data_IF_932887124670
#
_entry.id   IF_932887124670
#
_cell.length_a   1.000
_cell.length_b   1.000
_cell.length_c   1.000
_cell.angle_alpha   90.00
_cell.angle_beta   90.00
_cell.angle_gamma   90.00
#
_symmetry.space_group_name_H-M   'P 1'
#
loop_
_entity.id
_entity.type
_entity.pdbx_description
1 polymer ?
#
# COMPACT_ATOMS: atom_id res chain seq x y z
N UNK A 1 38.01 -4.59 -53.21
CA UNK A 1 36.42 -4.85 -52.90
C UNK A 1 36.15 -5.29 -51.29
N UNK A 2 36.41 -6.05 -50.82
CA UNK A 2 36.65 -6.82 -49.34
C UNK A 2 36.34 -5.56 -48.25
N UNK A 3 36.77 -4.69 -48.33
CA UNK A 3 36.23 -3.64 -46.85
C UNK A 3 35.03 -2.66 -47.29
N UNK A 4 34.21 -2.81 -48.51
CA UNK A 4 33.22 -2.52 -48.56
C UNK A 4 32.02 -3.49 -48.31
N UNK A 5 32.22 -4.91 -48.16
CA UNK A 5 31.15 -6.21 -47.92
C UNK A 5 30.97 -5.63 -46.31
N UNK A 6 32.04 -5.72 -45.81
CA UNK A 6 32.30 -5.80 -44.34
C UNK A 6 31.66 -4.48 -43.37
N UNK A 7 31.16 -3.58 -44.31
CA UNK A 7 30.48 -2.68 -43.50
C UNK A 7 29.01 -2.66 -43.93
N UNK A 8 28.62 -3.52 -44.97
CA UNK A 8 27.11 -3.90 -45.54
C UNK A 8 26.73 -4.85 -44.36
N UNK A 9 27.43 -5.31 -43.96
CA UNK A 9 27.27 -6.50 -42.99
C UNK A 9 26.79 -6.23 -41.43
N UNK A 10 27.97 -5.25 -40.98
CA UNK A 10 27.70 -4.34 -39.63
C UNK A 10 26.42 -3.17 -39.85
N UNK A 11 26.31 -3.09 -40.90
CA UNK A 11 24.38 -2.58 -41.13
C UNK A 11 23.35 -3.07 -41.02
N UNK A 12 23.60 -4.45 -41.56
CA UNK A 12 22.21 -5.09 -41.74
C UNK A 12 22.31 -6.11 -39.98
N UNK A 13 22.86 -6.06 -39.59
CA UNK A 13 23.13 -6.55 -37.53
C UNK A 13 22.69 -5.28 -36.96
N UNK A 14 22.48 -4.22 -37.04
CA UNK A 14 22.52 -3.59 -36.29
C UNK A 14 20.63 -2.71 -36.14
N UNK A 15 20.17 -3.02 -37.54
CA UNK A 15 18.51 -2.81 -37.35
C UNK A 15 18.10 -3.54 -36.76
N UNK A 16 18.45 -5.13 -36.51
CA UNK A 16 17.90 -6.07 -36.17
C UNK A 16 17.47 -6.16 -34.32
N UNK A 17 18.58 -5.40 -33.32
CA UNK A 17 18.60 -5.10 -32.29
C UNK A 17 17.14 -4.21 -31.48
N UNK A 18 16.30 -3.60 -32.58
CA UNK A 18 15.06 -2.73 -32.13
C UNK A 18 13.83 -3.83 -32.29
N UNK A 19 13.85 -4.83 -31.80
CA UNK A 19 12.50 -5.51 -31.81
C UNK A 19 12.14 -6.50 -30.96
N UNK A 20 11.98 -5.29 -29.68
CA UNK A 20 10.76 -6.09 -28.31
C UNK A 20 11.26 -5.63 -27.63
N UNK A 21 10.55 -4.50 -27.79
CA UNK A 21 9.24 -3.50 -26.75
C UNK A 21 8.22 -4.68 -26.34
N UNK A 22 8.09 -5.49 -25.63
CA UNK A 22 6.89 -6.00 -24.85
C UNK A 22 5.83 -4.76 -24.93
N UNK A 23 5.23 -4.56 -25.46
CA UNK A 23 3.80 -4.01 -25.80
C UNK A 23 3.33 -4.49 -23.97
N UNK A 24 3.36 -3.83 -22.72
CA UNK A 24 3.03 -4.00 -21.61
C UNK A 24 1.65 -3.44 -22.05
N UNK A 25 0.34 -4.56 -21.92
CA UNK A 25 -1.05 -3.79 -21.85
C UNK A 25 -0.96 -2.80 -20.52
N UNK A 26 -0.55 -1.94 -20.51
CA UNK A 26 -0.99 -0.89 -19.58
C UNK A 26 -2.41 -0.15 -20.11
N UNK A 27 -3.02 -1.15 -19.73
CA UNK A 27 -5.06 -0.74 -19.34
C UNK A 27 -4.56 -0.94 -18.04
N UNK A 28 -4.04 -0.17 -17.43
CA UNK A 28 -4.59 0.03 -16.30
C UNK A 28 -5.84 1.70 -15.90
N UNK A 29 -6.76 0.45 -15.79
CA UNK A 29 -7.77 1.51 -15.54
C UNK A 29 -7.61 2.64 -14.84
N UNK A 30 -7.50 3.53 -15.17
CA UNK A 30 -7.05 5.00 -14.64
C UNK A 30 -8.38 5.39 -14.53
N UNK A 31 -9.80 4.77 -13.22
CA UNK A 31 -10.39 5.98 -13.13
C UNK A 31 -9.96 7.03 -12.30
N UNK A 32 -9.31 8.25 -13.37
CA UNK A 32 -9.29 9.38 -12.67
C UNK A 32 -10.12 10.24 -11.91
N UNK A 33 -9.68 9.96 -10.71
CA UNK A 33 -10.34 10.79 -9.68
C UNK A 33 -9.44 11.61 -9.36
N UNK A 34 -8.34 12.17 -10.43
CA UNK A 34 -7.53 13.25 -10.54
C UNK A 34 -7.94 14.46 -10.51
N UNK A 35 -9.39 14.74 -11.15
CA UNK A 35 -9.56 15.80 -10.99
C UNK A 35 -10.32 16.27 -9.66
N UNK A 36 -9.85 17.55 -9.15
CA UNK A 36 -10.17 18.43 -8.34
C UNK A 36 -11.46 18.77 -7.82
N UNK A 37 -12.14 19.49 -8.78
CA UNK A 37 -13.41 19.32 -8.90
C UNK A 37 -14.48 18.46 -8.59
N UNK A 38 -14.26 17.55 -8.92
CA UNK A 38 -14.79 16.31 -8.62
C UNK A 38 -14.75 15.72 -6.86
N UNK A 39 -13.80 16.06 -6.34
CA UNK A 39 -13.09 15.58 -4.99
C UNK A 39 -13.34 16.84 -4.30
N UNK A 40 -13.60 18.38 -4.37
CA UNK A 40 -14.50 19.46 -4.41
C UNK A 40 -15.82 19.13 -4.51
N UNK A 41 -16.50 18.52 -5.32
CA UNK A 41 -17.98 18.51 -5.27
C UNK A 41 -18.25 17.27 -4.26
N UNK A 42 -17.36 16.15 -4.16
CA UNK A 42 -17.77 15.22 -3.09
C UNK A 42 -17.59 15.86 -1.45
N UNK A 43 -16.54 16.94 -1.43
CA UNK A 43 -16.90 16.99 -0.10
C UNK A 43 -17.93 18.40 0.78
N UNK A 44 -18.26 18.80 -0.66
CA UNK A 44 -19.61 19.74 -0.12
C UNK A 44 -20.78 18.78 -0.19
N UNK A 45 -20.93 17.94 -0.95
CA UNK A 45 -21.70 16.83 -0.83
C UNK A 45 -21.82 16.09 0.27
N UNK A 46 -20.34 16.26 1.12
CA UNK A 46 -20.54 15.02 2.43
C UNK A 46 -20.72 16.19 3.68
N UNK A 47 -21.29 17.78 3.14
CA UNK A 47 -21.63 18.46 4.16
C UNK A 47 -23.21 18.89 3.96
N UNK A 48 -23.88 18.20 3.43
CA UNK A 48 -25.37 18.50 2.84
C UNK A 48 -26.02 17.39 3.30
N UNK A 49 -26.52 17.70 4.70
CA UNK A 49 -27.10 17.09 5.21
C UNK A 49 -28.51 16.06 4.97
N UNK A 50 -29.08 16.19 3.75
CA UNK A 50 -30.15 16.10 2.84
C UNK A 50 -29.09 14.56 1.90
N UNK A 51 -28.22 14.43 2.15
CA UNK A 51 -27.26 14.15 0.76
C UNK A 51 -26.89 12.66 1.73
N UNK A 52 -27.27 12.95 3.20
CA UNK A 52 -26.44 11.76 3.78
C UNK A 52 -27.23 10.65 3.83
N UNK A 53 -26.61 9.64 4.06
CA UNK A 53 -26.92 8.28 4.44
C UNK A 53 -27.38 7.74 5.63
N UNK A 54 -28.46 8.28 6.20
CA UNK A 54 -29.18 8.25 7.62
C UNK A 54 -29.01 6.34 8.21
N UNK A 55 -28.95 6.13 7.55
CA UNK A 55 -29.01 3.88 8.05
C UNK A 55 -27.79 3.89 8.59
N UNK A 56 -26.81 4.06 7.53
CA UNK A 56 -25.28 3.84 7.76
C UNK A 56 -24.56 4.93 9.14
N UNK A 57 -25.15 5.92 9.20
CA UNK A 57 -24.57 6.54 10.61
C UNK A 57 -25.25 5.94 11.16
N UNK A 58 -26.67 5.56 11.56
CA UNK A 58 -26.69 5.07 12.65
C UNK A 58 -26.68 3.60 12.60
N UNK A 59 -26.17 2.64 11.83
CA UNK A 59 -25.25 1.72 11.87
C UNK A 59 -23.93 1.92 12.55
N UNK A 60 -23.19 2.66 11.98
CA UNK A 60 -21.96 3.14 12.86
C UNK A 60 -21.89 3.22 14.09
N UNK A 61 -23.05 3.70 14.59
CA UNK A 61 -23.03 4.61 15.98
C UNK A 61 -23.52 3.28 17.09
N UNK A 62 -23.81 2.72 16.13
CA UNK A 62 -24.89 1.32 17.31
C UNK A 62 -23.43 -0.08 16.98
N UNK A 63 -23.07 0.22 16.02
CA UNK A 63 -21.42 -0.78 15.72
C UNK A 63 -20.41 0.07 16.76
N UNK A 64 -20.55 0.89 16.88
CA UNK A 64 -19.49 1.46 17.82
C UNK A 64 -19.88 1.70 18.95
N UNK A 65 -20.87 1.68 19.62
CA UNK A 65 -21.54 1.19 21.00
C UNK A 65 -21.07 0.10 21.64
N UNK A 66 -21.13 -1.10 20.23
CA UNK A 66 -20.97 -2.24 20.63
C UNK A 66 -19.59 -2.75 20.74
N UNK A 67 -18.56 -1.83 19.91
CA UNK A 67 -17.36 -2.94 19.82
C UNK A 67 -16.32 -1.68 20.46
N UNK A 68 -16.95 -0.81 21.02
CA UNK A 68 -15.92 0.55 21.04
C UNK A 68 -14.27 0.10 21.95
N UNK A 69 -14.64 -0.89 22.48
CA UNK A 69 -12.85 -1.65 23.03
C UNK A 69 -12.35 -2.13 22.27
N UNK A 70 -12.76 -2.80 20.70
CA UNK A 70 -11.57 -2.95 19.94
C UNK A 70 -11.35 -1.75 19.19
N UNK A 71 -11.84 -0.47 19.21
CA UNK A 71 -11.98 0.35 17.83
C UNK A 71 -10.72 1.63 18.84
N UNK A 72 -11.00 1.58 20.34
CA UNK A 72 -9.89 2.02 20.83
C UNK A 72 -8.51 1.38 20.99
N UNK A 73 -8.34 0.52 20.43
CA UNK A 73 -6.64 -0.38 20.29
C UNK A 73 -5.55 0.36 18.82
N UNK A 74 -6.80 0.92 18.04
CA UNK A 74 -5.99 1.59 17.14
C UNK A 74 -5.32 2.74 17.14
N UNK A 75 -4.82 3.44 16.55
CA UNK A 75 -4.06 5.09 16.66
C UNK A 75 -5.39 5.73 16.65
N UNK A 76 -6.07 5.86 16.18
CA UNK A 76 -7.24 6.54 16.24
C UNK A 76 -8.52 6.23 16.43
N UNK A 77 -9.16 6.53 17.38
CA UNK A 77 -10.45 6.33 17.54
C UNK A 77 -11.40 6.40 16.32
N UNK A 78 -12.15 5.06 15.93
CA UNK A 78 -13.18 5.30 14.69
C UNK A 78 -14.94 5.90 15.39
N UNK A 79 -14.93 6.77 15.41
CA UNK A 79 -16.03 8.08 15.59
C UNK A 79 -16.93 7.29 14.70
N UNK A 80 -18.17 7.52 14.78
CA UNK A 80 -19.21 7.65 13.50
C UNK A 80 -19.36 9.17 12.96
N UNK A 81 -19.54 9.30 11.98
CA UNK A 81 -19.61 10.08 10.94
C UNK A 81 -20.37 10.76 9.90
N UNK A 82 -21.19 11.44 10.09
CA UNK A 82 -22.10 11.63 8.40
C UNK A 82 -21.62 11.89 6.88
N UNK A 83 -21.94 10.69 6.14
CA UNK A 83 -21.69 10.80 4.86
C UNK A 83 -22.97 10.38 3.58
N UNK A 84 -22.22 11.32 2.78
CA UNK A 84 -23.24 10.41 1.71
C UNK A 84 -22.80 9.43 0.74
N UNK A 85 -23.88 9.27 0.67
CA UNK A 85 -24.42 7.33 -0.61
C UNK A 85 -22.99 7.63 -1.61
N UNK A 86 -21.89 6.00 -1.44
CA UNK A 86 -20.78 5.63 -2.10
C UNK A 86 -21.19 4.22 -2.15
N UNK A 87 -20.18 4.18 -3.06
CA UNK A 87 -20.12 2.61 -4.15
C UNK A 87 -18.62 1.90 -3.73
N UNK A 88 -17.87 1.63 -2.77
CA UNK A 88 -16.75 1.72 -2.14
C UNK A 88 -16.42 0.45 -1.90
N UNK A 89 -15.21 -0.52 -2.43
CA UNK A 89 -14.69 -1.64 -1.72
C UNK A 89 -13.03 -1.56 -1.56
N UNK A 90 -12.72 -2.11 -0.11
CA UNK A 90 -11.05 -1.63 0.33
C UNK A 90 -10.95 -2.84 0.36
N UNK A 91 -9.33 -3.02 0.50
CA UNK A 91 -8.58 -4.42 0.69
C UNK A 91 -7.79 -4.56 1.77
N UNK A 92 -7.39 -5.05 2.81
CA UNK A 92 -6.21 -5.53 3.73
C UNK A 92 -6.14 -6.85 3.49
N UNK A 93 -4.92 -7.03 3.65
CA UNK A 93 -4.19 -8.47 3.72
C UNK A 93 -2.68 -9.05 4.42
N UNK A 94 -2.76 -8.97 5.49
CA UNK A 94 -1.65 -9.71 6.61
C UNK A 94 -1.02 -10.79 5.01
N UNK A 95 0.26 -10.56 6.14
CA UNK A 95 1.26 -11.71 4.68
C UNK A 95 2.03 -11.71 5.49
N UNK A 96 3.36 -12.92 5.54
CA UNK A 96 4.44 -13.40 6.46
C UNK A 96 5.27 -14.04 5.04
N UNK A 97 6.55 -13.20 5.28
CA UNK A 97 7.73 -13.59 4.28
C UNK A 97 8.72 -14.43 5.20
N UNK A 98 9.34 -15.55 5.04
CA UNK A 98 10.04 -16.15 5.39
C UNK A 98 11.18 -16.32 4.97
N UNK A 99 12.92 -15.46 5.16
CA UNK A 99 13.90 -15.81 4.34
C UNK A 99 15.24 -15.73 4.97
N UNK A 100 15.48 -17.01 5.06
CA UNK A 100 16.27 -17.11 5.68
C UNK A 100 16.25 -18.01 7.17
N UNK A 101 16.85 -17.34 8.26
CA UNK A 101 15.99 -17.40 9.53
C UNK A 101 15.32 -16.38 10.26
N UNK A 102 15.24 -15.23 9.18
CA UNK A 102 14.47 -14.27 9.32
C UNK A 102 13.26 -14.28 9.31
N UNK A 103 11.72 -13.48 9.74
CA UNK A 103 10.71 -13.53 9.51
C UNK A 103 9.87 -12.13 9.09
N UNK A 104 9.40 -12.03 8.67
CA UNK A 104 8.94 -10.26 8.13
C UNK A 104 7.72 -11.10 8.36
N UNK A 105 6.81 -9.75 8.85
CA UNK A 105 5.18 -9.47 8.69
C UNK A 105 5.07 -8.09 7.66
N UNK A 106 4.25 -8.56 7.09
CA UNK A 106 3.77 -6.98 6.40
C UNK A 106 2.03 -7.41 6.48
N UNK A 107 1.47 -5.99 6.13
CA UNK A 107 0.32 -5.83 5.17
C UNK A 107 -0.10 -4.91 4.16
N UNK A 108 -0.55 -5.54 3.18
CA UNK A 108 -1.23 -5.09 1.76
C UNK A 108 -2.36 -4.20 1.69
N UNK A 109 -2.18 -2.72 1.90
CA UNK A 109 -3.73 -1.94 1.61
C UNK A 109 -3.94 -1.54 0.74
N UNK A 110 -5.15 -1.77 0.36
CA UNK A 110 -5.70 -1.23 -1.21
C UNK A 110 -7.27 -0.83 -1.50
N UNK A 111 -7.42 -0.80 -2.94
CA UNK A 111 -8.95 -0.70 -3.00
C UNK A 111 -9.05 -1.70 -4.13
N UNK A 112 -10.36 -2.03 -4.31
CA UNK A 112 -10.77 -3.04 -5.89
C UNK A 112 -11.09 -1.88 -6.51
N UNK A 113 -10.93 -2.23 -7.72
CA UNK A 113 -11.10 -1.55 -9.02
C UNK A 113 -13.09 -0.58 -8.69
N UNK A 114 -13.64 -2.06 -8.55
CA UNK A 114 -14.88 -1.59 -8.31
C UNK A 114 -15.33 -2.66 -7.20
N UNK A 115 -16.30 -2.70 -6.40
CA UNK A 115 -16.95 -3.22 -5.56
C UNK A 115 -17.39 -5.21 -5.98
N UNK A 116 -17.54 -5.03 -7.48
CA UNK A 116 -18.11 -6.66 -7.68
C UNK A 116 -16.76 -7.17 -8.49
N UNK A 117 -15.15 -6.29 -7.73
CA UNK A 117 -14.16 -6.49 -9.37
C UNK A 117 -13.00 -7.46 -8.38
N UNK A 118 -12.57 -8.74 -8.62
CA UNK A 118 -11.58 -9.47 -8.22
C UNK A 118 -10.54 -8.62 -8.23
N UNK A 119 -9.92 -7.44 -9.20
CA UNK A 119 -8.81 -6.91 -9.34
C UNK A 119 -8.83 -5.66 -8.28
N UNK A 120 -7.83 -5.88 -7.66
CA UNK A 120 -7.06 -4.88 -6.62
C UNK A 120 -6.04 -4.10 -6.98
N UNK A 121 -5.86 -2.49 -6.47
CA UNK A 121 -5.09 -1.71 -6.58
C UNK A 121 -3.96 -1.41 -5.19
N UNK A 122 -3.08 -1.83 -5.29
CA UNK A 122 -2.19 -1.82 -3.91
C UNK A 122 -1.86 -0.17 -3.43
N UNK A 123 -2.27 0.17 -2.90
CA UNK A 123 -1.41 1.54 -2.44
C UNK A 123 -0.37 1.43 -1.10
N UNK A 124 -0.65 0.80 -0.26
CA UNK A 124 1.02 0.60 0.41
C UNK A 124 1.38 -0.83 0.70
N UNK A 125 2.39 -1.24 0.53
CA UNK A 125 2.57 -2.31 1.23
C UNK A 125 3.74 -2.30 2.50
N UNK A 126 3.40 -2.42 3.40
CA UNK A 126 4.29 -2.56 4.89
C UNK A 126 4.31 -3.41 5.72
N UNK A 127 6.03 -3.46 5.88
CA UNK A 127 7.12 -4.73 5.94
C UNK A 127 7.81 -4.55 7.27
N UNK A 128 7.46 -5.47 8.49
CA UNK A 128 8.27 -4.93 9.69
C UNK A 128 9.33 -6.56 9.81
N UNK A 129 10.76 -6.46 10.33
CA UNK A 129 10.80 -7.64 10.73
C UNK A 129 10.72 -7.91 12.13
N UNK A 130 10.50 -8.95 12.09
CA UNK A 130 10.07 -9.41 14.21
C UNK A 130 10.65 -10.53 14.29
N UNK A 131 11.25 -11.77 13.59
CA UNK A 131 12.17 -12.79 14.14
C UNK A 131 10.39 -13.35 14.54
N UNK A 132 9.64 -13.08 14.58
CA UNK A 132 8.33 -13.71 15.41
C UNK A 132 7.16 -14.82 14.49
N UNK A 133 7.37 -15.20 14.59
CA UNK A 133 5.83 -16.09 13.65
C UNK A 133 4.87 -16.25 14.22
N UNK A 134 3.99 -15.80 15.46
CA UNK A 134 2.72 -15.78 16.23
C UNK A 134 2.20 -13.84 16.08
N UNK A 135 3.35 -13.27 16.01
CA UNK A 135 2.81 -11.96 15.75
C UNK A 135 1.76 -11.80 14.08
N UNK A 136 0.57 -10.84 14.74
CA UNK A 136 0.22 -11.19 13.44
C UNK A 136 -0.09 -9.29 13.47
N UNK A 137 0.02 -8.55 11.88
CA UNK A 137 -0.34 -7.48 11.87
C UNK A 137 -1.79 -6.94 11.99
N UNK A 138 -1.82 -5.96 13.36
CA UNK A 138 -3.49 -5.38 13.32
C UNK A 138 -3.83 -4.27 12.48
N UNK A 139 -4.97 -4.20 11.83
CA UNK A 139 -5.26 -3.45 10.47
C UNK A 139 -6.86 -3.03 10.58
N UNK A 140 -7.25 -1.67 10.74
CA UNK A 140 -8.41 -1.42 9.83
C UNK A 140 -8.38 -0.75 9.18
N UNK A 141 -9.40 -0.82 7.94
CA UNK A 141 -9.04 -0.17 6.87
C UNK A 141 -10.87 0.60 6.78
N UNK A 142 -10.76 1.83 6.48
CA UNK A 142 -11.74 2.61 6.57
C UNK A 142 -12.45 2.81 5.26
N UNK A 143 -13.73 2.41 4.35
CA UNK A 143 -14.08 3.25 3.13
C UNK A 143 -14.72 4.34 3.62
N UNK A 144 -14.88 4.53 4.66
CA UNK A 144 -16.33 6.00 5.13
C UNK A 144 -15.89 7.06 4.43
N UNK A 145 -14.43 7.10 4.31
CA UNK A 145 -13.74 8.38 3.55
C UNK A 145 -13.93 8.63 2.36
N UNK A 146 -14.80 7.64 1.65
CA UNK A 146 -14.74 7.70 0.18
C UNK A 146 -14.99 9.19 -0.73
N UNK A 147 -14.25 9.77 -1.77
CA UNK A 147 -13.01 8.56 -2.41
C UNK A 147 -11.07 8.22 -1.54
N UNK A 148 -10.91 8.58 -0.37
CA UNK A 148 -10.13 8.35 0.02
C UNK A 148 -10.15 7.37 1.09
N UNK A 149 -9.19 6.51 0.51
CA UNK A 149 -8.56 5.18 1.16
C UNK A 149 -8.00 5.60 2.65
N UNK A 150 -8.82 5.71 3.14
CA UNK A 150 -7.53 5.02 4.78
C UNK A 150 -7.89 3.98 5.88
N UNK A 151 -6.35 3.79 6.43
CA UNK A 151 -6.53 2.59 7.69
C UNK A 151 -5.03 2.90 8.25
N UNK A 152 -5.12 2.20 9.79
CA UNK A 152 -4.36 2.33 10.67
C UNK A 152 -3.87 0.84 11.20
N UNK A 153 -3.29 0.55 12.11
CA UNK A 153 -2.79 -0.25 12.65
C UNK A 153 -1.74 -0.61 13.24
N UNK A 154 -1.69 -1.57 13.89
CA UNK A 154 -0.17 -2.09 14.69
C UNK A 154 0.64 -2.95 14.51
N UNK A 155 1.27 -3.29 14.92
CA UNK A 155 2.79 -4.28 14.99
C UNK A 155 3.01 -4.45 16.54
N UNK A 156 2.53 -5.25 17.43
CA UNK A 156 2.93 -5.26 18.55
C UNK A 156 3.98 -6.47 18.81
N UNK A 157 5.13 -5.91 18.42
CA UNK A 157 6.43 -6.84 18.78
C UNK A 157 6.72 -7.10 20.01
N UNK A 158 7.39 -8.53 20.75
CA UNK A 158 8.58 -8.76 21.91
C UNK A 158 8.90 -7.23 22.46
N UNK A 159 9.26 -6.56 21.74
CA UNK A 159 10.86 -5.66 22.03
C UNK A 159 9.87 -4.09 22.14
N UNK A 160 9.06 -3.97 20.77
CA UNK A 160 8.79 -2.90 20.27
C UNK A 160 7.63 -2.73 20.17
N UNK A 161 5.94 -1.90 20.69
CA UNK A 161 5.38 -1.47 19.52
C UNK A 161 5.17 -0.57 18.53
N UNK A 162 4.83 -0.53 17.61
CA UNK A 162 4.66 0.20 16.47
C UNK A 162 3.40 0.80 15.81
N UNK A 163 2.37 1.55 15.86
CA UNK A 163 1.54 2.69 15.31
C UNK A 163 1.70 2.79 14.31
N UNK A 164 1.14 3.11 13.27
CA UNK A 164 0.27 3.41 12.03
C UNK A 164 -0.67 3.60 11.40
N UNK A 165 -0.63 5.28 10.59
CA UNK A 165 -1.64 5.56 10.31
C UNK A 165 -1.68 5.66 8.14
N UNK A 166 -2.18 5.60 7.85
CA UNK A 166 -2.17 5.45 6.19
C UNK A 166 -3.76 6.28 5.69
N UNK A 167 -3.28 7.13 4.60
CA UNK A 167 -4.00 8.01 3.77
C UNK A 167 -3.91 7.31 2.20
N UNK A 168 -4.48 7.32 1.29
CA UNK A 168 -3.97 7.66 -0.17
C UNK A 168 -5.07 8.27 -0.57
N UNK A 169 -5.21 9.75 -1.28
CA UNK A 169 -5.93 10.17 -2.22
C UNK A 169 -6.27 10.11 -3.78
N UNK A 170 -6.96 10.20 -4.17
CA UNK A 170 -7.42 9.83 -5.56
C UNK A 170 -6.58 10.57 -6.46
N UNK A 171 -6.43 11.79 -6.19
CA UNK A 171 -5.19 12.45 -7.22
C UNK A 171 -3.65 11.81 -7.07
N UNK A 172 -3.56 10.95 -6.19
CA UNK A 172 -2.12 10.11 -6.02
C UNK A 172 -1.52 10.91 -5.39
N UNK A 173 -2.13 11.12 -4.17
CA UNK A 173 -1.07 11.92 -2.72
C UNK A 173 -1.12 10.63 -1.98
N UNK A 174 -0.03 10.07 -0.96
CA UNK A 174 -0.14 9.07 -0.18
C UNK A 174 0.36 9.30 0.67
N UNK A 175 0.46 8.95 2.14
CA UNK A 175 1.27 9.13 2.50
C UNK A 175 0.85 7.93 4.30
N UNK A 176 2.23 7.72 4.93
CA UNK A 176 2.13 6.65 5.83
C UNK A 176 3.05 7.22 7.21
N UNK A 177 1.98 7.36 8.05
CA UNK A 177 2.77 8.05 9.23
C UNK A 177 2.85 6.61 9.86
N UNK A 178 4.34 6.08 10.57
CA UNK A 178 4.22 5.21 11.12
C UNK A 178 5.39 5.44 12.11
N UNK A 179 4.73 5.33 13.88
CA UNK A 179 5.43 5.91 14.74
C UNK A 179 6.18 7.24 14.80
N UNK A 180 5.20 8.05 13.91
CA UNK A 180 5.64 9.74 14.18
C UNK A 180 6.71 10.12 12.86
N UNK A 181 7.18 9.24 12.21
CA UNK A 181 7.89 8.66 10.93
C UNK A 181 6.89 9.01 9.40
N UNK A 182 6.74 10.11 9.03
CA UNK A 182 6.18 10.23 7.98
C UNK A 182 6.69 9.74 6.52
N UNK A 183 6.24 8.95 6.36
CA UNK A 183 6.24 8.62 4.65
C UNK A 183 5.68 8.93 3.75
N UNK A 184 6.31 9.66 2.73
CA UNK A 184 5.51 10.11 0.96
C UNK A 184 5.69 8.75 -0.14
N UNK A 185 4.11 8.42 0.09
CA UNK A 185 4.24 7.08 -1.19
C UNK A 185 4.26 7.40 -2.14
N UNK A 186 4.15 9.09 -2.63
CA UNK A 186 4.96 8.78 -4.11
C UNK A 186 5.91 8.81 -4.37
N UNK A 187 6.75 7.99 -3.30
CA UNK A 187 8.48 7.82 -3.72
C UNK A 187 8.74 6.66 -3.50
N UNK A 188 7.65 5.96 -3.31
CA UNK A 188 7.31 4.37 -3.30
C UNK A 188 6.62 4.12 -2.44
N UNK A 189 5.56 3.06 -2.56
CA UNK A 189 4.52 1.98 -2.19
C UNK A 189 4.81 0.90 -1.02
N UNK A 190 5.93 0.61 -1.01
CA UNK A 190 7.09 -0.61 -0.19
C UNK A 190 7.34 0.21 0.64
N UNK A 191 7.35 -0.32 2.30
CA UNK A 191 7.65 0.12 3.05
C UNK A 191 8.38 -0.64 3.92
N UNK A 192 9.96 -1.05 4.53
CA UNK A 192 10.48 -2.34 5.00
C UNK A 192 11.18 -1.30 6.37
N UNK A 193 10.49 -2.11 7.84
CA UNK A 193 11.11 -1.49 8.92
C UNK A 193 12.11 -2.52 9.57
N UNK A 194 13.33 -2.27 9.73
CA UNK A 194 14.21 -3.12 10.52
C UNK A 194 14.21 -2.39 12.59
N UNK A 195 13.40 -2.79 13.65
CA UNK A 195 13.85 -2.81 14.59
C UNK A 195 14.46 -2.97 15.32
N UNK A 196 15.39 -1.88 16.19
CA UNK A 196 16.83 -2.37 16.91
C UNK A 196 16.54 -2.60 18.38
N UNK A 197 17.34 -3.21 19.27
CA UNK A 197 17.67 -3.57 20.15
C UNK A 197 17.41 -2.34 21.16
N UNK A 198 18.34 -1.41 20.52
CA UNK A 198 17.95 0.09 21.21
C UNK A 198 16.43 1.01 20.89
N UNK A 199 15.42 0.06 20.66
CA UNK A 199 14.10 0.87 20.44
C UNK A 199 14.41 2.09 18.82
N UNK A 200 15.39 2.08 18.45
CA UNK A 200 15.48 2.65 17.22
C UNK A 200 14.71 1.68 16.20
N UNK A 201 14.52 2.30 14.58
CA UNK A 201 14.13 1.42 13.94
C UNK A 201 14.96 2.33 12.59
N UNK A 202 15.68 1.32 11.50
CA UNK A 202 15.90 1.32 10.46
C UNK A 202 14.71 1.03 9.53
N UNK A 203 14.83 1.90 7.78
CA UNK A 203 13.69 2.08 7.25
C UNK A 203 14.72 1.94 5.57
N UNK A 204 13.75 1.35 5.12
CA UNK A 204 13.74 1.42 3.73
C UNK A 204 12.14 1.71 2.80
N UNK A 205 12.19 2.05 1.54
CA UNK A 205 11.15 2.36 0.94
C UNK A 205 11.57 2.14 -0.39
N UNK A 206 10.64 1.14 -1.32
CA UNK A 206 10.52 1.28 -2.75
C UNK A 206 9.79 1.54 -3.44
N UNK A 207 10.06 1.51 -4.53
CA UNK A 207 9.12 1.88 -5.96
C UNK A 207 8.20 0.45 -6.20
N UNK A 208 8.46 -0.60 -5.97
CA UNK A 208 8.56 -1.82 -6.20
C UNK A 208 6.82 -1.90 -5.31
N UNK A 209 5.70 -2.15 -6.05
CA UNK A 209 4.53 -2.96 -5.71
C UNK A 209 4.44 -4.33 -6.25
N UNK A 210 3.58 -5.39 -5.35
CA UNK A 210 2.92 -6.18 -5.39
C UNK A 210 2.22 -6.29 -7.14
N UNK A 211 1.56 -5.34 -7.62
CA UNK A 211 0.88 -5.02 -8.74
C UNK A 211 1.65 -4.83 -10.03
N UNK A 212 3.51 -4.69 -9.57
CA UNK A 212 3.90 -4.62 -11.03
C UNK A 212 4.32 -6.55 -11.21
N UNK A 213 3.96 -7.45 -10.48
CA UNK A 213 3.78 -8.92 -10.99
C UNK A 213 2.76 -9.77 -10.51
N UNK A 214 2.69 -10.73 -11.46
CA UNK A 214 1.74 -11.83 -11.86
C UNK A 214 1.49 -12.48 -10.21
N UNK A 215 2.44 -12.61 -9.56
CA UNK A 215 2.58 -13.37 -8.69
C UNK A 215 2.91 -12.59 -7.27
N UNK A 216 2.30 -12.68 -6.05
CA UNK A 216 2.79 -12.11 -5.05
C UNK A 216 4.09 -12.92 -4.30
N UNK A 217 4.22 -14.13 -4.51
CA UNK A 217 5.34 -14.56 -4.31
C UNK A 217 6.79 -14.18 -4.93
N UNK A 218 6.59 -13.69 -6.64
CA UNK A 218 7.46 -13.24 -6.96
C UNK A 218 7.79 -11.47 -6.77
N UNK A 219 7.07 -10.99 -5.80
CA UNK A 219 7.52 -9.55 -5.32
C UNK A 219 7.43 -9.75 -4.03
N UNK A 220 7.41 -10.84 -3.18
CA UNK A 220 8.16 -11.02 -1.96
C UNK A 220 9.47 -11.31 -1.90
N UNK A 221 10.02 -12.09 -2.88
CA UNK A 221 11.23 -12.67 -3.92
C UNK A 221 12.19 -11.77 -3.76
N UNK A 222 11.78 -10.53 -4.90
CA UNK A 222 12.50 -9.39 -5.53
C UNK A 222 13.04 -8.75 -3.89
N UNK A 223 12.18 -8.21 -3.27
CA UNK A 223 12.08 -7.82 -2.15
C UNK A 223 13.30 -7.91 -1.17
N UNK A 224 13.01 -9.56 -1.01
CA UNK A 224 14.21 -9.69 -0.13
C UNK A 224 15.75 -9.93 -0.74
N UNK A 225 15.61 -10.00 -2.12
CA UNK A 225 16.48 -10.51 -2.86
C UNK A 225 17.63 -8.70 -2.99
N UNK A 226 16.64 -7.81 -2.76
CA UNK A 226 17.37 -6.29 -2.65
C UNK A 226 18.87 -5.88 -1.58
N UNK A 227 19.75 -5.36 -2.61
CA UNK A 227 20.60 -5.36 -2.28
C UNK A 227 20.59 -4.18 -0.61
N UNK A 228 19.97 -3.14 -0.99
CA UNK A 228 20.00 -2.11 0.10
C UNK A 228 19.31 -2.64 1.62
N UNK A 229 17.84 -3.92 1.07
CA UNK A 229 17.83 -4.72 2.01
C UNK A 229 18.57 -5.34 2.92
N UNK A 230 19.91 -6.38 2.17
CA UNK A 230 20.58 -7.15 2.47
C UNK A 230 21.67 -6.16 3.28
N UNK A 231 21.92 -5.15 2.77
CA UNK A 231 22.73 -4.26 3.87
C UNK A 231 22.45 -3.82 5.09
N UNK A 232 20.76 -3.36 5.36
CA UNK A 232 20.38 -3.16 6.68
C UNK A 232 20.40 -4.45 7.45
N UNK A 233 19.86 -5.64 7.55
CA UNK A 233 19.84 -6.84 7.71
C UNK A 233 21.34 -7.04 7.97
N UNK A 234 22.65 -6.39 7.98
CA UNK A 234 23.74 -6.05 8.34
C UNK A 234 24.34 -5.33 9.19
N UNK A 235 23.39 -4.25 9.99
CA UNK A 235 23.16 -3.25 10.45
C UNK A 235 22.84 -3.84 11.91
N UNK A 236 22.08 -4.57 11.67
CA UNK A 236 21.34 -5.15 13.20
C UNK A 236 22.26 -6.26 13.89
N UNK A 237 23.54 -6.65 13.39
CA UNK A 237 24.10 -6.81 14.19
C UNK A 237 25.16 -6.64 15.42
#
# INVERSE_FOLDING_TARGET
>A
MRRKLTLLLALVLAIYSCKNDSQHNEKAINVQYSDLSKLKNRAIVNLDSSQWNKELLKQDIESYSKYSEIFKQYPLNNYAFPVADYDYAVYSNPFTIKYDSLIFKGIQVGEYINPDSDSIVTKMTLIVLTNDNQIEPETFVSSRNFPYLTAEGTFNLTMQNFEWVFQATPDGFSSLFFSMKLFDLRFGQTIVIYPKKDKSFLYEQFEESPDHYSKFEDYTINIMKNKKHLIRLKQLE
#
